data_IF_180717890807
#
_entry.id   IF_180717890807
#
_cell.length_a   1.000
_cell.length_b   1.000
_cell.length_c   1.000
_cell.angle_alpha   90.00
_cell.angle_beta   90.00
_cell.angle_gamma   90.00
#
_symmetry.space_group_name_H-M   'P 1'
#
loop_
_entity.id
_entity.type
_entity.pdbx_description
1 polymer ?
#
# COMPACT_ATOMS: atom_id res chain seq x y z
N UNK A 1 13.18 3.44 -9.75
CA UNK A 1 12.48 3.28 -8.82
C UNK A 1 10.87 2.18 -9.00
N UNK A 2 11.06 0.81 -9.00
CA UNK A 2 9.99 0.52 -9.67
C UNK A 2 8.72 0.99 -8.03
N UNK A 3 7.35 0.85 -9.35
CA UNK A 3 6.30 1.65 -8.24
C UNK A 3 4.91 0.86 -7.76
N UNK A 4 6.09 -0.52 -7.69
CA UNK A 4 5.44 -1.79 -6.86
C UNK A 4 6.16 -1.67 -5.24
N UNK A 5 7.61 -1.13 -6.04
CA UNK A 5 8.30 -1.25 -4.39
C UNK A 5 8.02 0.27 -3.54
N UNK A 6 7.78 1.09 -4.27
CA UNK A 6 7.19 2.20 -3.74
C UNK A 6 6.10 1.88 -2.51
N UNK A 7 4.81 1.55 -3.43
CA UNK A 7 3.95 1.07 -3.21
C UNK A 7 4.15 0.13 -1.74
N UNK A 8 4.82 -1.10 -2.09
CA UNK A 8 4.99 -1.63 -0.56
C UNK A 8 5.54 -1.33 0.39
N UNK A 9 6.26 -0.28 0.34
CA UNK A 9 7.15 0.63 1.15
C UNK A 9 6.12 1.75 2.03
N UNK A 10 5.40 2.23 1.46
CA UNK A 10 4.30 3.01 1.81
C UNK A 10 2.72 2.19 2.73
N UNK A 11 2.65 0.73 2.19
CA UNK A 11 1.72 -0.16 2.99
C UNK A 11 2.67 -0.51 4.07
N UNK A 12 3.49 -0.81 4.11
CA UNK A 12 4.55 -1.36 5.66
C UNK A 12 4.43 -0.42 6.50
N UNK A 13 4.98 0.70 5.95
CA UNK A 13 5.11 2.03 6.98
C UNK A 13 3.66 2.42 7.54
N UNK A 14 2.57 2.16 6.82
CA UNK A 14 1.26 2.23 7.45
C UNK A 14 1.43 1.24 8.28
N UNK A 15 1.41 0.03 7.94
CA UNK A 15 0.99 -1.19 9.44
C UNK A 15 1.94 -1.25 10.49
N UNK A 16 3.17 -0.82 9.87
CA UNK A 16 3.83 -0.77 11.19
C UNK A 16 3.35 0.89 12.46
N UNK A 17 3.34 1.54 11.61
CA UNK A 17 2.50 3.02 12.28
C UNK A 17 1.40 2.02 13.09
N UNK A 18 0.61 1.54 12.68
CA UNK A 18 -0.95 1.53 13.17
C UNK A 18 -0.46 -0.06 14.11
N UNK A 19 0.39 -1.03 13.86
CA UNK A 19 0.96 -2.05 15.12
C UNK A 19 1.28 -0.98 16.15
N UNK A 20 2.87 -0.34 16.19
CA UNK A 20 2.88 0.39 17.22
C UNK A 20 2.43 1.42 17.71
N UNK A 21 0.82 1.82 17.33
CA UNK A 21 -0.06 3.11 17.91
C UNK A 21 -0.76 1.66 18.85
N UNK A 22 -1.38 0.30 18.31
CA UNK A 22 -2.21 -0.56 18.99
C UNK A 22 -1.62 -0.84 20.27
N UNK A 23 0.30 -1.38 19.84
CA UNK A 23 0.87 -2.06 20.76
C UNK A 23 1.16 -0.81 22.05
N UNK A 24 0.83 0.52 21.56
CA UNK A 24 0.80 1.53 22.94
C UNK A 24 2.31 2.24 22.92
N UNK A 25 3.51 1.53 21.84
CA UNK A 25 4.81 2.15 21.91
C UNK A 25 5.00 3.73 21.49
N UNK A 26 3.31 3.77 20.68
CA UNK A 26 3.79 5.44 20.83
C UNK A 26 2.84 6.34 21.87
N UNK A 27 3.39 7.34 22.83
CA UNK A 27 2.65 7.72 23.89
C UNK A 27 1.61 8.27 23.29
N UNK A 28 0.66 7.76 22.83
CA UNK A 28 -0.68 8.42 22.71
C UNK A 28 -1.81 8.28 23.94
N UNK A 29 -1.35 9.89 24.58
CA UNK A 29 -2.06 10.69 25.96
C UNK A 29 -3.43 9.99 26.13
N UNK A 30 -4.31 10.80 24.68
CA UNK A 30 -5.65 11.03 24.78
C UNK A 30 -6.07 10.16 23.74
N UNK A 31 -7.63 9.00 23.80
CA UNK A 31 -8.16 8.88 23.04
C UNK A 31 -8.33 9.17 21.38
N UNK A 32 -8.76 10.36 21.54
CA UNK A 32 -8.41 11.39 20.06
C UNK A 32 -7.13 11.47 19.15
N UNK A 33 -5.85 10.92 19.91
CA UNK A 33 -4.96 11.22 18.99
C UNK A 33 -4.65 9.44 19.17
N UNK A 34 -4.84 8.38 19.66
CA UNK A 34 -4.82 7.22 19.43
C UNK A 34 -5.60 6.97 18.34
N UNK A 35 -6.64 7.43 17.90
CA UNK A 35 -7.65 7.31 16.85
C UNK A 35 -7.21 8.27 15.71
N UNK A 36 -6.52 9.48 16.03
CA UNK A 36 -6.14 9.94 14.50
C UNK A 36 -4.76 9.47 14.14
N UNK A 37 -3.91 8.71 15.04
CA UNK A 37 -2.65 7.98 14.64
C UNK A 37 -3.04 6.70 13.31
N UNK A 38 -4.45 6.36 14.18
CA UNK A 38 -4.67 4.93 13.46
C UNK A 38 -5.66 5.33 12.38
N UNK A 39 -6.01 6.60 12.03
CA UNK A 39 -7.18 6.99 10.69
C UNK A 39 -5.76 7.44 9.84
N UNK A 40 -5.08 7.72 10.14
CA UNK A 40 -3.61 8.69 9.26
C UNK A 40 -2.71 6.77 9.18
N UNK A 41 -2.76 6.02 10.04
CA UNK A 41 -1.94 4.79 9.30
C UNK A 41 -2.82 3.90 8.51
N UNK A 42 -4.40 4.19 8.79
CA UNK A 42 -5.27 3.53 7.40
C UNK A 42 -5.02 4.13 6.26
N UNK A 43 -5.07 5.73 5.74
CA UNK A 43 -4.87 6.19 4.77
C UNK A 43 -3.39 5.67 4.10
N UNK A 44 -2.29 5.28 4.87
CA UNK A 44 -1.25 5.06 4.17
C UNK A 44 -1.46 4.21 3.58
N UNK A 45 -1.60 3.13 4.52
CA UNK A 45 -2.22 1.46 3.73
C UNK A 45 -3.04 1.24 2.65
N UNK A 46 -4.17 2.13 2.69
CA UNK A 46 -4.94 2.33 1.36
C UNK A 46 -4.32 2.66 0.52
N UNK A 47 -3.34 4.27 0.28
CA UNK A 47 -2.23 4.71 -0.64
C UNK A 47 -1.29 3.47 -1.57
N UNK A 48 -1.04 2.81 -0.43
CA UNK A 48 0.01 1.74 -1.00
C UNK A 48 -0.62 1.12 -1.78
N UNK A 49 -1.56 0.04 -1.27
CA UNK A 49 -2.94 -1.08 -1.73
C UNK A 49 -3.13 -0.03 -2.92
N UNK A 50 -3.56 1.10 -3.19
CA UNK A 50 -4.33 1.43 -5.11
C UNK A 50 -2.77 1.56 -5.50
N UNK A 51 -1.43 1.93 -5.06
CA UNK A 51 -0.79 2.20 -5.75
C UNK A 51 0.30 0.55 -6.45
N UNK A 52 0.18 -0.26 -5.80
CA UNK A 52 0.50 -1.78 -5.88
C UNK A 52 -0.52 -2.49 -7.23
N UNK A 53 -1.86 -2.16 -6.76
CA UNK A 53 -3.26 -2.59 -7.86
C UNK A 53 -3.13 -1.98 -8.86
N UNK A 54 -2.75 -0.74 -9.18
CA UNK A 54 -2.30 -0.31 -10.19
C UNK A 54 -1.18 -0.36 -11.11
N UNK A 55 -0.15 -0.89 -10.26
CA UNK A 55 1.29 -1.45 -11.37
C UNK A 55 1.15 -3.02 -11.47
N UNK A 56 0.69 -3.76 -10.85
CA UNK A 56 0.34 -4.86 -11.51
C UNK A 56 -1.15 -5.36 -12.16
N UNK A 57 -1.85 -4.27 -12.64
CA UNK A 57 -3.10 -3.99 -13.40
C UNK A 57 -2.19 -3.64 -15.04
N UNK A 58 -1.10 -2.56 -14.55
CA UNK A 58 -0.21 -2.02 -15.71
C UNK A 58 0.31 -3.46 -16.40
N UNK A 59 0.98 -4.07 -15.48
CA UNK A 59 2.18 -5.24 -16.02
C UNK A 59 1.39 -6.47 -16.75
N UNK A 60 0.05 -6.42 -16.28
CA UNK A 60 -1.31 -7.84 -16.52
C UNK A 60 -1.49 -6.99 -18.41
N UNK A 61 -1.92 -5.96 -18.60
CA UNK A 61 -2.22 -5.07 -19.64
C UNK A 61 -0.46 -5.68 -20.75
N UNK A 62 0.28 -4.88 -19.96
CA UNK A 62 1.44 -5.38 -20.96
C UNK A 62 1.60 -7.06 -21.30
N UNK A 63 1.82 -7.65 -20.46
CA UNK A 63 1.70 -9.34 -21.27
C UNK A 63 0.45 -9.53 -22.07
N UNK A 64 -0.69 -9.11 -21.45
CA UNK A 64 -1.52 -9.61 -22.53
C UNK A 64 -1.47 -8.91 -23.78
N UNK A 65 -1.28 -7.29 -24.07
CA UNK A 65 -0.37 -6.98 -25.79
C UNK A 65 0.27 -7.48 -25.98
N UNK A 66 1.75 -8.25 -25.25
CA UNK A 66 2.47 -9.10 -26.03
C UNK A 66 2.57 -9.92 -25.89
N UNK A 67 1.39 -11.08 -25.45
CA UNK A 67 1.09 -12.48 -26.28
C UNK A 67 -0.11 -12.38 -27.00
N UNK A 68 -0.46 -11.34 -27.16
CA UNK A 68 -1.82 -11.46 -28.32
C UNK A 68 -0.98 -11.40 -29.64
N UNK A 69 0.04 -10.87 -29.74
CA UNK A 69 1.14 -11.31 -30.79
C UNK A 69 2.04 -12.12 -31.56
N UNK A 70 1.51 -13.44 -30.28
CA UNK A 70 2.44 -14.66 -30.26
C UNK A 70 1.19 -15.42 -30.34
N UNK A 71 -0.35 -15.48 -30.53
CA UNK A 71 -1.09 -16.35 -30.85
C UNK A 71 -1.34 -16.89 -32.14
N UNK A 72 -0.92 -18.04 -32.94
CA UNK A 72 -0.84 -18.19 -34.31
C UNK A 72 -2.70 -18.20 -34.57
N UNK A 73 -2.75 -17.95 -36.18
CA UNK A 73 -4.29 -17.66 -35.97
C UNK A 73 -5.20 -18.39 -36.31
#
# INVERSE_FOLDING_TARGET
MNKMLIGFGISAFGIVLFALTVLNIIPADTKNMKLGIVAVSWVFIIIGSVMRYKAVTKQHKEWKANHKNEMPK
#
